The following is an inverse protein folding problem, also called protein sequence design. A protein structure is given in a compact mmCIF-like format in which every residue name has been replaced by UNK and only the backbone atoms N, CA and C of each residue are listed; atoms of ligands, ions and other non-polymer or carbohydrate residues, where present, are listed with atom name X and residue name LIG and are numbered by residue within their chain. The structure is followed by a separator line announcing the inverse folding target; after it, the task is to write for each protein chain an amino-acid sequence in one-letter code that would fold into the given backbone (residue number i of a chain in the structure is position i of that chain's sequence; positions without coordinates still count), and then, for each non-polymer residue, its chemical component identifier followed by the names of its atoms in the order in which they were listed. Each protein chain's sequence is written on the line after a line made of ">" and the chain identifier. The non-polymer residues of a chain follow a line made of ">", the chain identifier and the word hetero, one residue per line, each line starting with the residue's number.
data_IF_305779693606
#
_entry.id   IF_305779693606
#
_cell.length_a   1.000
_cell.length_b   1.000
_cell.length_c   1.000
_cell.angle_alpha   90.00
_cell.angle_beta   90.00
_cell.angle_gamma   90.00
#
_symmetry.space_group_name_H-M   'P 1'
#
loop_
_entity.id
_entity.type
_entity.pdbx_description
1 polymer ?
#
# COMPACT_ATOMS: atom_id res chain seq x y z
N UNK A 1 1.19 26.75 -25.64
CA UNK A 1 1.71 26.51 -27.14
C UNK A 1 2.72 26.96 -28.28
N UNK A 2 3.92 26.97 -27.30
CA UNK A 2 5.03 27.66 -28.04
C UNK A 2 5.89 26.65 -28.61
N UNK A 3 5.67 25.30 -27.82
CA UNK A 3 6.64 24.03 -28.29
C UNK A 3 5.97 22.83 -29.10
N UNK A 4 4.74 23.04 -29.67
CA UNK A 4 4.25 21.89 -30.20
C UNK A 4 4.45 20.63 -31.20
N UNK A 5 5.43 20.86 -31.55
CA UNK A 5 6.02 19.59 -32.40
C UNK A 5 7.59 19.53 -32.06
N UNK A 6 8.03 20.51 -31.25
CA UNK A 6 9.94 20.68 -30.46
C UNK A 6 10.28 20.48 -29.51
N UNK A 7 8.41 20.28 -28.83
CA UNK A 7 8.69 18.98 -27.39
C UNK A 7 9.30 18.56 -26.93
N UNK A 8 9.66 16.89 -27.94
CA UNK A 8 10.28 16.20 -27.66
C UNK A 8 11.95 16.74 -27.88
N UNK A 9 12.25 17.63 -28.81
CA UNK A 9 13.44 17.48 -28.60
C UNK A 9 13.79 18.48 -27.57
N UNK A 10 13.31 18.92 -27.33
CA UNK A 10 13.29 20.17 -26.30
C UNK A 10 13.58 19.24 -25.03
N UNK A 11 12.83 18.24 -24.45
CA UNK A 11 13.12 17.22 -23.64
C UNK A 11 13.85 16.55 -23.62
N UNK A 12 14.47 15.86 -24.73
CA UNK A 12 15.77 15.25 -25.50
C UNK A 12 17.15 16.09 -25.06
N UNK A 13 16.91 17.32 -24.97
CA UNK A 13 18.07 18.17 -24.68
C UNK A 13 18.03 18.63 -23.36
N UNK A 14 16.90 18.67 -22.68
CA UNK A 14 17.10 19.07 -20.90
C UNK A 14 17.41 17.88 -20.35
N UNK A 15 17.25 16.86 -20.57
CA UNK A 15 17.85 15.84 -19.76
C UNK A 15 19.17 15.44 -20.51
N UNK A 16 19.70 15.82 -21.65
CA UNK A 16 21.42 15.97 -21.72
C UNK A 16 22.06 17.25 -20.77
N UNK A 17 21.37 18.86 -20.32
CA UNK A 17 22.15 19.70 -19.63
C UNK A 17 23.08 18.87 -18.28
N UNK A 18 23.81 19.71 -18.22
CA UNK A 18 24.74 19.48 -16.80
C UNK A 18 24.00 20.05 -15.71
N UNK A 19 24.56 19.87 -14.59
CA UNK A 19 24.06 20.24 -13.51
C UNK A 19 24.82 21.54 -13.08
N UNK A 20 25.67 22.37 -14.21
CA UNK A 20 26.43 23.74 -14.30
C UNK A 20 25.58 24.74 -14.54
N UNK A 21 24.97 23.98 -15.61
CA UNK A 21 23.70 24.73 -16.70
C UNK A 21 22.68 24.95 -16.11
N UNK A 22 22.32 23.82 -15.16
CA UNK A 22 21.08 23.92 -14.22
C UNK A 22 21.16 25.14 -13.58
N UNK A 23 22.24 25.46 -12.96
CA UNK A 23 22.23 26.24 -11.33
C UNK A 23 21.96 27.95 -12.52
N UNK A 24 23.33 27.93 -13.39
CA UNK A 24 23.28 29.05 -14.54
C UNK A 24 21.68 29.32 -14.51
N UNK A 25 20.80 28.29 -15.30
CA UNK A 25 18.91 28.37 -15.32
C UNK A 25 18.52 28.95 -13.84
N UNK A 26 19.04 28.33 -13.07
CA UNK A 26 18.05 28.53 -11.57
C UNK A 26 18.94 30.09 -10.88
N UNK A 27 19.48 30.69 -11.45
CA UNK A 27 20.08 32.14 -11.16
C UNK A 27 19.63 33.43 -12.35
N UNK A 28 19.66 33.04 -13.55
CA UNK A 28 19.95 34.11 -15.07
C UNK A 28 18.08 33.94 -15.04
N UNK A 29 17.20 32.78 -14.76
CA UNK A 29 15.95 32.51 -15.32
C UNK A 29 15.34 31.84 -16.27
N UNK A 30 16.83 31.98 -17.14
CA UNK A 30 16.65 31.52 -19.04
C UNK A 30 17.65 30.86 -19.34
N UNK A 31 17.67 29.60 -19.90
CA UNK A 31 18.22 28.65 -20.89
C UNK A 31 17.72 29.04 -22.08
N UNK A 32 19.06 29.35 -23.30
CA UNK A 32 18.67 28.19 -24.81
C UNK A 32 18.76 27.43 -24.99
N UNK A 33 17.77 26.66 -25.77
CA UNK A 33 17.83 25.34 -26.07
C UNK A 33 17.41 25.35 -27.34
N UNK A 34 18.54 25.84 -28.66
CA UNK A 34 18.47 25.38 -29.85
C UNK A 34 17.93 26.96 -29.88
N UNK A 35 16.98 27.19 -31.02
CA UNK A 35 16.26 27.71 -31.41
C UNK A 35 14.99 28.53 -30.42
N UNK A 36 14.57 27.95 -28.88
CA UNK A 36 13.80 28.04 -28.08
C UNK A 36 14.86 28.94 -27.08
N UNK A 37 14.34 30.11 -26.64
CA UNK A 37 14.61 30.45 -25.02
C UNK A 37 13.82 30.18 -24.05
N UNK A 38 14.04 29.55 -23.09
CA UNK A 38 12.79 28.73 -22.63
C UNK A 38 13.29 29.52 -20.98
N UNK A 39 12.53 29.85 -19.90
CA UNK A 39 11.86 30.81 -19.19
C UNK A 39 11.49 29.49 -17.90
N UNK A 40 11.60 30.77 -16.69
CA UNK A 40 10.59 30.27 -15.73
C UNK A 40 9.00 30.07 -15.90
N UNK A 41 8.90 30.22 -16.69
CA UNK A 41 7.29 30.02 -17.49
C UNK A 41 7.08 29.11 -17.89
N UNK A 42 8.61 28.77 -18.82
CA UNK A 42 8.38 27.08 -19.91
C UNK A 42 9.17 26.05 -18.88
N UNK A 43 9.85 26.31 -18.02
CA UNK A 43 10.78 24.80 -17.34
C UNK A 43 10.45 25.65 -15.75
N UNK A 44 10.48 24.30 -15.05
CA UNK A 44 10.19 24.72 -13.93
C UNK A 44 11.27 23.74 -13.31
N UNK A 45 12.05 23.69 -12.30
CA UNK A 45 13.06 22.80 -12.05
C UNK A 45 13.36 22.88 -10.26
N UNK A 46 13.00 21.51 -9.97
CA UNK A 46 13.22 20.57 -8.43
C UNK A 46 14.05 20.09 -8.31
N UNK A 47 15.43 20.53 -7.22
CA UNK A 47 15.94 20.40 -6.64
C UNK A 47 15.75 19.10 -5.51
N UNK A 48 16.44 17.99 -5.50
CA UNK A 48 16.46 17.11 -4.54
C UNK A 48 17.16 16.21 -4.33
N UNK A 49 17.09 15.57 -3.37
CA UNK A 49 18.34 14.24 -3.60
C UNK A 49 17.21 13.44 -3.76
N UNK A 50 17.80 12.20 -4.91
CA UNK A 50 16.90 11.39 -5.06
C UNK A 50 16.18 10.21 -4.09
N UNK A 51 17.06 9.94 -3.09
CA UNK A 51 16.46 9.46 -1.53
C UNK A 51 17.00 10.59 -0.51
N UNK A 52 16.45 11.60 0.08
CA UNK A 52 16.17 12.70 0.86
C UNK A 52 16.37 11.41 1.86
N UNK A 53 15.77 10.86 2.29
CA UNK A 53 15.83 9.90 4.01
C UNK A 53 15.11 8.19 3.33
N UNK A 54 15.92 7.26 4.00
CA UNK A 54 15.29 6.06 3.56
C UNK A 54 13.75 5.67 4.65
N UNK A 55 12.51 4.90 3.81
CA UNK A 55 11.53 4.89 4.09
C UNK A 55 11.20 5.94 3.65
N UNK A 56 11.02 7.05 3.13
CA UNK A 56 10.45 7.81 2.59
C UNK A 56 10.27 7.80 0.77
N UNK A 57 9.46 7.84 0.49
CA UNK A 57 8.66 7.93 -0.80
C UNK A 57 8.51 9.35 -1.79
N UNK A 58 8.66 10.18 -2.75
CA UNK A 58 8.45 11.38 -2.89
C UNK A 58 7.78 12.00 -4.24
N UNK A 59 7.06 12.50 -4.54
CA UNK A 59 6.72 12.83 -5.79
C UNK A 59 6.24 14.38 -5.87
N UNK A 60 6.31 14.41 -7.17
CA UNK A 60 6.87 16.04 -7.86
C UNK A 60 5.19 16.01 -8.35
N UNK A 61 3.95 17.06 -8.33
CA UNK A 61 3.16 17.79 -8.92
C UNK A 61 2.93 18.81 -8.83
N UNK A 62 3.65 19.82 -10.42
CA UNK A 62 3.52 21.17 -10.29
C UNK A 62 4.22 21.64 -9.35
N UNK A 63 3.49 22.73 -8.49
CA UNK A 63 4.07 22.97 -7.04
C UNK A 63 4.28 22.98 -6.05
N UNK A 64 3.63 21.12 -5.54
CA UNK A 64 3.87 20.52 -4.59
C UNK A 64 4.56 19.27 -4.61
N UNK A 65 5.28 18.98 -3.35
CA UNK A 65 5.93 17.86 -3.12
C UNK A 65 5.36 16.97 -2.44
N UNK A 66 5.04 16.15 -2.37
CA UNK A 66 4.39 14.48 -1.67
C UNK A 66 5.61 14.24 -1.30
N UNK A 67 5.87 14.20 0.06
CA UNK A 67 7.17 12.84 0.97
C UNK A 67 5.97 12.52 1.97
N UNK A 68 6.01 10.64 1.38
CA UNK A 68 5.09 10.04 1.93
C UNK A 68 6.26 9.04 2.80
N UNK A 69 5.74 8.64 4.20
CA UNK A 69 6.60 8.01 4.72
C UNK A 69 5.76 6.30 4.23
N UNK A 70 6.88 5.47 3.64
CA UNK A 70 7.10 4.06 3.44
C UNK A 70 7.36 3.40 4.24
N UNK A 71 7.83 3.53 5.69
CA UNK A 71 8.16 2.47 7.00
C UNK A 71 7.18 1.86 7.44
N UNK A 72 6.98 0.52 7.12
CA UNK A 72 5.90 -0.11 7.89
C UNK A 72 6.49 -0.28 9.19
N UNK A 73 5.65 -0.10 10.00
CA UNK A 73 5.99 -0.01 12.00
C UNK A 73 5.58 -1.69 12.32
N UNK A 74 5.72 -2.72 13.11
CA UNK A 74 4.85 -3.32 13.26
C UNK A 74 3.88 -3.60 13.98
N UNK A 75 3.46 -2.28 14.24
CA UNK A 75 1.65 -2.14 14.16
C UNK A 75 1.06 -2.55 13.36
N UNK A 76 1.41 -1.54 12.45
CA UNK A 76 0.90 -1.65 10.91
C UNK A 76 1.06 -3.00 10.27
N UNK A 77 1.80 -3.75 9.93
CA UNK A 77 2.85 -5.14 9.90
C UNK A 77 1.17 -6.32 10.28
N UNK A 78 1.37 -5.87 11.75
CA UNK A 78 0.15 -6.67 12.24
C UNK A 78 -1.26 -6.52 12.23
N UNK A 79 -1.91 -5.02 12.07
CA UNK A 79 -3.14 -4.62 11.50
C UNK A 79 -3.40 -5.08 10.01
N UNK A 80 -2.39 -5.16 9.00
CA UNK A 80 -2.08 -5.84 7.97
C UNK A 80 -2.64 -7.02 7.53
N UNK A 81 -1.71 -7.91 8.59
CA UNK A 81 -2.52 -9.16 8.80
C UNK A 81 -4.15 -9.85 9.77
N UNK A 82 -4.27 -8.71 10.18
CA UNK A 82 -5.40 -9.11 11.10
C UNK A 82 -7.09 -8.39 9.60
N UNK A 83 -6.49 -7.74 8.93
CA UNK A 83 -7.46 -6.91 7.84
C UNK A 83 -7.29 -8.68 6.86
N UNK A 84 -5.88 -8.82 6.76
CA UNK A 84 -5.79 -10.13 5.45
C UNK A 84 -6.66 -11.51 6.33
N UNK A 85 -6.86 -11.72 7.52
CA UNK A 85 -7.50 -12.88 7.75
C UNK A 85 -8.90 -12.36 7.66
N UNK A 86 -9.81 -10.92 7.87
CA UNK A 86 -10.75 -10.61 8.13
C UNK A 86 -11.63 -10.76 6.49
N UNK A 87 -10.01 -10.53 5.54
CA UNK A 87 -10.49 -11.23 4.05
C UNK A 87 -10.87 -12.25 3.81
N UNK A 88 -10.29 -13.23 4.36
CA UNK A 88 -10.59 -14.05 4.08
C UNK A 88 -11.82 -14.67 4.46
N UNK A 89 -12.41 -14.45 6.02
CA UNK A 89 -13.67 -14.71 6.80
C UNK A 89 -14.31 -14.79 5.64
N UNK A 90 -14.51 -13.07 5.02
CA UNK A 90 -15.21 -12.80 4.16
C UNK A 90 -15.56 -13.32 3.14
N UNK A 91 -14.56 -13.61 2.39
CA UNK A 91 -14.57 -14.89 1.03
C UNK A 91 -14.94 -16.12 1.67
N UNK A 92 -14.76 -16.79 2.75
CA UNK A 92 -15.45 -18.03 3.20
C UNK A 92 -17.08 -17.49 3.52
N UNK A 93 -17.59 -16.63 4.09
CA UNK A 93 -18.98 -16.59 4.13
C UNK A 93 -19.41 -16.23 2.67
N UNK A 94 -18.80 -15.99 1.83
CA UNK A 94 -19.23 -15.91 0.30
C UNK A 94 -19.41 -17.19 -0.48
N UNK A 95 -18.18 -17.98 -0.09
CA UNK A 95 -18.53 -19.40 -0.35
C UNK A 95 -19.52 -20.27 0.18
N UNK A 96 -20.01 -19.83 1.28
CA UNK A 96 -20.59 -20.26 1.99
C UNK A 96 -22.34 -19.89 2.11
N UNK A 97 -22.47 -19.33 0.86
CA UNK A 97 -23.57 -18.56 0.44
C UNK A 97 -24.34 -17.44 1.78
N UNK A 98 -23.42 -17.08 2.84
CA UNK A 98 -24.13 -16.47 4.03
C UNK A 98 -24.31 -15.10 3.68
N UNK A 99 -24.75 -14.59 3.94
CA UNK A 99 -25.07 -12.47 3.65
C UNK A 99 -24.31 -11.55 5.05
N UNK A 100 -24.11 -10.91 4.80
CA UNK A 100 -23.68 -10.04 5.66
C UNK A 100 -24.31 -9.74 7.20
N UNK A 101 -25.68 -9.89 7.07
CA UNK A 101 -26.42 -10.30 8.45
C UNK A 101 -26.65 -11.34 9.28
N UNK A 102 -26.37 -11.95 8.70
CA UNK A 102 -26.14 -13.78 9.38
C UNK A 102 -24.90 -13.20 10.57
N UNK A 103 -25.43 -14.22 11.43
CA UNK A 103 -24.50 -13.93 12.61
C UNK A 103 -23.94 -15.73 12.38
N UNK A 104 -22.54 -15.73 12.70
CA UNK A 104 -21.71 -16.59 12.23
C UNK A 104 -20.73 -17.42 13.21
N UNK A 105 -20.13 -18.26 14.12
CA UNK A 105 -19.03 -18.84 14.87
C UNK A 105 -18.33 -18.50 13.81
N UNK A 106 -16.76 -18.10 13.87
CA UNK A 106 -15.68 -17.96 13.15
C UNK A 106 -14.51 -18.68 14.42
N UNK A 107 -13.86 -19.79 13.18
CA UNK A 107 -12.68 -20.27 14.14
C UNK A 107 -11.53 -20.34 13.42
N UNK A 108 -10.09 -20.43 13.73
CA UNK A 108 -9.38 -20.05 13.58
C UNK A 108 -7.87 -21.17 13.73
N UNK A 109 -7.86 -22.28 13.06
CA UNK A 109 -6.80 -22.73 13.65
C UNK A 109 -5.01 -22.65 12.93
N UNK A 110 -4.68 -22.34 13.68
CA UNK A 110 -3.13 -21.66 13.28
C UNK A 110 -2.21 -23.50 13.44
N UNK A 111 -1.77 -23.67 11.69
CA UNK A 111 -1.27 -24.59 11.54
C UNK A 111 0.40 -24.51 11.72
N UNK A 112 1.03 -23.14 11.05
CA UNK A 112 2.20 -22.65 11.70
C UNK A 112 1.96 -21.19 11.85
N UNK A 113 3.04 -21.02 13.09
CA UNK A 113 2.96 -19.04 13.35
C UNK A 113 4.17 -19.67 14.47
N UNK A 114 5.43 -19.41 13.37
CA UNK A 114 6.68 -19.02 14.35
C UNK A 114 7.04 -18.29 15.32
N UNK A 115 6.46 -16.94 14.45
CA UNK A 115 6.49 -15.88 15.45
C UNK A 115 5.30 -15.48 16.37
N UNK A 116 4.33 -16.08 16.65
CA UNK A 116 2.64 -16.07 16.99
C UNK A 116 2.18 -14.49 16.61
N UNK A 117 2.58 -14.44 14.99
CA UNK A 117 2.09 -13.08 14.34
C UNK A 117 0.24 -13.32 14.28
N UNK A 118 -0.13 -14.59 13.88
CA UNK A 118 -1.22 -14.76 13.90
C UNK A 118 -2.17 -14.28 15.42
N UNK A 119 -1.88 -14.97 15.81
CA UNK A 119 -2.68 -15.07 17.64
C UNK A 119 -2.58 -13.63 17.97
N UNK A 120 -1.02 -12.46 17.71
CA UNK A 120 -1.31 -11.45 18.20
C UNK A 120 -1.93 -10.73 17.58
N UNK A 121 -1.99 -10.80 15.82
CA UNK A 121 -2.86 -9.54 15.22
C UNK A 121 -4.30 -10.27 15.35
N UNK A 122 -4.42 -10.98 15.80
CA UNK A 122 -6.11 -12.01 15.67
C UNK A 122 -6.74 -11.16 17.19
N UNK A 123 -6.01 -10.82 18.53
CA UNK A 123 -5.85 -10.44 19.51
C UNK A 123 -5.76 -9.01 19.87
N UNK A 124 -4.76 -8.41 18.95
CA UNK A 124 -4.40 -7.12 19.39
C UNK A 124 -5.62 -6.37 18.62
N UNK A 125 -5.96 -6.70 17.71
CA UNK A 125 -7.00 -5.95 16.56
C UNK A 125 -8.17 -6.66 16.91
N UNK A 126 -8.62 -6.80 17.24
CA UNK A 126 -10.29 -7.69 17.81
C UNK A 126 -11.19 -7.21 17.61
N UNK A 127 -11.25 -5.83 17.80
CA UNK A 127 -12.32 -4.68 17.33
C UNK A 127 -12.32 -4.28 15.99
N UNK A 128 -11.43 -4.77 14.97
CA UNK A 128 -11.60 -4.72 13.66
C UNK A 128 -12.57 -6.49 12.95
N UNK A 129 -12.15 -6.86 13.78
CA UNK A 129 -13.09 -8.08 13.60
C UNK A 129 -14.73 -7.97 14.01
N UNK A 130 -14.88 -8.00 15.02
CA UNK A 130 -16.13 -7.20 15.42
C UNK A 130 -17.10 -6.35 15.08
N UNK A 131 -15.92 -5.32 14.27
CA UNK A 131 -16.80 -4.13 13.14
C UNK A 131 -17.25 -4.87 11.85
N UNK A 132 -16.27 -5.84 11.31
CA UNK A 132 -15.86 -6.27 9.80
C UNK A 132 -17.31 -7.35 9.40
N UNK A 133 -17.17 -8.30 10.69
CA UNK A 133 -17.80 -9.64 10.88
C UNK A 133 -18.71 -9.75 12.03
N UNK A 134 -19.92 -10.52 11.18
CA UNK A 134 -21.32 -10.64 12.89
C UNK A 134 -21.16 -11.81 13.24
N UNK A 135 -20.72 -11.85 15.00
CA UNK A 135 -20.16 -13.50 15.66
C UNK A 135 -19.21 -13.47 16.29
N UNK A 136 -19.07 -14.64 16.59
CA UNK A 136 -17.92 -15.00 17.70
C UNK A 136 -16.67 -14.89 17.24
N UNK A 137 -15.52 -14.82 17.20
CA UNK A 137 -13.96 -15.19 16.58
C UNK A 137 -13.49 -16.21 17.95
N UNK A 138 -13.06 -16.75 18.16
CA UNK A 138 -11.77 -17.76 18.49
C UNK A 138 -10.88 -18.91 17.50
N UNK A 139 -9.69 -18.57 18.32
CA UNK A 139 -8.40 -19.32 18.26
C UNK A 139 -8.77 -20.93 18.54
N UNK A 140 -8.36 -21.84 17.65
CA UNK A 140 -8.58 -23.33 18.52
C UNK A 140 -7.85 -24.37 17.70
N UNK A 141 -7.18 -25.13 18.82
CA UNK A 141 -6.30 -26.17 18.30
C UNK A 141 -6.54 -27.42 17.21
N UNK A 142 -8.08 -27.76 17.15
CA UNK A 142 -8.76 -28.40 16.30
C UNK A 142 -10.22 -28.16 16.00
N UNK A 143 -10.22 -27.95 14.52
CA UNK A 143 -11.67 -27.26 14.41
C UNK A 143 -12.71 -28.71 14.37
N UNK A 144 -13.91 -28.69 15.01
CA UNK A 144 -14.80 -29.67 15.41
C UNK A 144 -15.09 -30.01 13.82
N UNK A 145 -16.00 -31.27 13.95
CA UNK A 145 -15.86 -31.95 12.57
C UNK A 145 -17.68 -31.14 12.08
N UNK A 146 -18.27 -30.99 12.87
CA UNK A 146 -19.59 -29.80 12.66
C UNK A 146 -19.41 -28.42 12.20
N UNK A 147 -18.78 -28.54 11.22
CA UNK A 147 -18.66 -26.94 10.80
C UNK A 147 -19.30 -26.93 9.39
N UNK A 148 -19.78 -25.98 9.28
CA UNK A 148 -20.55 -25.49 8.11
C UNK A 148 -19.54 -25.21 6.39
N UNK A 149 -18.83 -24.77 6.68
CA UNK A 149 -17.63 -24.95 5.87
C UNK A 149 -16.17 -24.87 5.94
N UNK A 150 -15.45 -25.46 5.90
CA UNK A 150 -13.87 -25.18 6.32
C UNK A 150 -12.91 -24.69 4.72
N UNK A 151 -11.88 -24.31 5.04
CA UNK A 151 -10.81 -24.00 4.27
C UNK A 151 -9.64 -23.68 5.03
N UNK A 152 -8.68 -24.12 3.76
CA UNK A 152 -7.03 -23.86 4.80
C UNK A 152 -6.14 -22.96 3.80
N UNK A 153 -5.30 -22.26 4.17
CA UNK A 153 -4.69 -21.29 3.61
C UNK A 153 -3.31 -21.63 4.30
N UNK A 154 -2.08 -21.56 3.20
CA UNK A 154 -0.77 -21.37 3.42
C UNK A 154 0.22 -20.42 3.52
N UNK A 155 -0.57 -18.99 3.05
CA UNK A 155 -0.05 -18.03 3.64
C UNK A 155 -1.07 -16.84 3.96
N UNK A 156 -1.59 -16.66 5.10
CA UNK A 156 -1.00 -17.49 6.41
C UNK A 156 -1.20 -18.78 6.58
N UNK A 157 -0.31 -19.42 6.96
CA UNK A 157 -0.44 -20.95 7.49
C UNK A 157 -1.74 -21.50 8.36
N UNK A 158 -2.60 -20.94 8.12
CA UNK A 158 -3.93 -21.53 9.08
C UNK A 158 -5.17 -21.90 8.40
N UNK A 159 -6.15 -22.57 9.58
CA UNK A 159 -7.50 -23.39 8.41
C UNK A 159 -8.12 -22.39 9.50
N UNK A 160 -9.31 -22.20 8.49
CA UNK A 160 -10.32 -21.38 8.59
C UNK A 160 -11.73 -22.18 8.52
N UNK A 161 -12.73 -21.79 9.62
CA UNK A 161 -13.57 -22.26 9.11
C UNK A 161 -15.00 -21.40 10.04
N UNK A 162 -16.68 -21.57 9.64
CA UNK A 162 -17.74 -21.30 10.11
C UNK A 162 -18.40 -21.82 10.81
N UNK A 163 -19.46 -21.98 11.75
CA UNK A 163 -20.10 -22.90 12.29
C UNK A 163 -21.46 -21.83 12.42
N UNK A 164 -22.29 -22.71 12.54
CA UNK A 164 -23.63 -21.85 12.50
C UNK A 164 -24.58 -21.94 13.82
#
# INVERSE_FOLDING_TARGET
>A
QRLKQDLKIVKDELEKISSADWKLFLENKKIQIKNHLLTDQDIQVFKYQEKPFEGFDIQFDNNLALLLNTTITPSQKSEGLARDIINLFQRLRKTANLVQTDIVNMQVKILSDPSNSIATAINSHKHLFDKALKGSLSIVDAIPPNHLIKQSYTDPNIELALFK
#
